data_IF_012785344971
#
_entry.id   IF_012785344971
#
_cell.length_a   1.000
_cell.length_b   1.000
_cell.length_c   1.000
_cell.angle_alpha   90.00
_cell.angle_beta   90.00
_cell.angle_gamma   90.00
#
_symmetry.space_group_name_H-M   'P 1'
#
loop_
_entity.id
_entity.type
_entity.pdbx_description
1 polymer ?
#
# COMPACT_ATOMS: atom_id res chain seq x y z
N UNK A 1 16.77 34.60 -3.40
CA UNK A 1 17.62 33.59 -2.73
C UNK A 1 16.10 32.69 -2.17
N UNK A 2 16.88 31.44 -2.55
CA UNK A 2 16.15 30.07 -1.89
C UNK A 2 17.06 29.03 -2.37
N UNK A 3 17.67 28.41 -0.98
CA UNK A 3 18.69 27.03 -1.35
C UNK A 3 18.14 26.31 -0.36
N UNK A 4 17.46 25.78 -1.05
CA UNK A 4 16.73 24.08 -0.20
C UNK A 4 18.30 23.29 -0.24
N UNK A 5 18.60 23.13 1.15
CA UNK A 5 19.54 21.53 1.38
C UNK A 5 18.59 20.79 2.61
N UNK A 6 19.05 19.82 2.15
CA UNK A 6 18.06 18.76 2.51
C UNK A 6 19.45 17.90 3.55
N UNK A 7 19.06 17.61 5.21
CA UNK A 7 19.62 16.95 5.78
C UNK A 7 18.63 15.49 6.00
N UNK A 8 19.03 14.44 5.28
CA UNK A 8 18.80 12.82 5.72
C UNK A 8 18.75 12.54 7.03
N UNK A 9 18.19 12.60 7.90
CA UNK A 9 18.16 12.09 9.14
C UNK A 9 17.78 10.69 9.01
N UNK A 10 18.13 9.69 9.53
CA UNK A 10 18.28 8.36 9.66
C UNK A 10 18.37 7.08 9.43
N UNK A 11 19.77 6.84 9.38
CA UNK A 11 20.55 5.43 8.98
C UNK A 11 20.79 5.17 10.14
N UNK A 12 20.65 4.04 11.18
CA UNK A 12 21.24 3.43 11.64
C UNK A 12 22.23 2.27 11.11
N UNK A 13 23.68 2.93 12.23
CA UNK A 13 24.76 2.29 11.85
C UNK A 13 25.58 1.71 12.99
N UNK A 14 25.37 0.65 13.08
CA UNK A 14 25.65 -0.45 14.30
C UNK A 14 27.26 -0.42 14.19
N UNK A 15 27.88 -0.85 15.07
CA UNK A 15 30.05 -0.29 15.34
C UNK A 15 30.59 -0.94 14.41
N UNK A 16 30.26 -2.08 13.59
CA UNK A 16 31.06 -3.13 12.69
C UNK A 16 31.13 -2.94 11.29
N UNK A 17 30.93 -1.36 10.63
CA UNK A 17 30.60 -0.65 9.41
C UNK A 17 31.65 0.35 9.32
N UNK A 18 33.09 0.62 9.85
CA UNK A 18 34.09 1.35 9.53
C UNK A 18 34.25 1.19 7.91
N UNK A 19 34.18 0.50 7.24
CA UNK A 19 34.33 -0.17 5.82
C UNK A 19 33.30 0.31 4.73
N UNK A 20 31.94 0.27 5.35
CA UNK A 20 30.76 1.09 4.60
C UNK A 20 31.43 2.47 4.20
N UNK A 21 31.19 3.42 5.78
CA UNK A 21 30.90 4.41 5.80
C UNK A 21 32.89 4.85 4.87
N UNK A 22 33.64 4.61 4.64
CA UNK A 22 34.93 4.55 3.62
C UNK A 22 34.33 4.40 1.81
N UNK A 23 33.56 3.15 2.14
CA UNK A 23 32.82 3.16 0.39
C UNK A 23 31.82 3.80 -0.07
N UNK A 24 30.51 4.79 0.97
CA UNK A 24 30.11 5.33 0.85
C UNK A 24 30.83 7.32 0.41
N UNK A 25 31.42 7.00 1.12
CA UNK A 25 32.13 8.36 1.21
C UNK A 25 33.42 8.73 0.01
N UNK A 26 33.69 7.30 -0.74
CA UNK A 26 34.17 7.20 -2.13
C UNK A 26 33.63 7.23 -3.21
N UNK A 27 32.00 6.35 -3.24
CA UNK A 27 31.25 6.93 -4.13
C UNK A 27 30.35 7.96 -4.12
N UNK A 28 30.33 8.71 -3.32
CA UNK A 28 29.81 10.04 -3.50
C UNK A 28 30.59 11.10 -3.65
N UNK A 29 31.82 10.95 -3.90
CA UNK A 29 33.03 11.67 -4.85
C UNK A 29 32.95 12.06 -5.85
N UNK A 30 31.97 11.29 -6.84
CA UNK A 30 31.73 11.29 -8.22
C UNK A 30 30.73 12.41 -8.25
N UNK A 31 31.02 13.37 -8.70
CA UNK A 31 29.57 14.17 -9.52
C UNK A 31 28.47 12.97 -10.49
N UNK A 32 27.11 12.94 -9.84
CA UNK A 32 25.88 12.49 -10.79
C UNK A 32 25.55 12.92 -12.17
N UNK A 33 25.47 12.46 -13.14
CA UNK A 33 24.40 12.96 -14.11
C UNK A 33 23.19 12.99 -13.63
N UNK A 34 23.23 14.33 -13.16
CA UNK A 34 21.72 14.53 -12.77
C UNK A 34 21.49 16.62 -11.70
N UNK A 35 22.69 16.87 -11.33
CA UNK A 35 22.59 18.41 -10.41
C UNK A 35 22.59 17.95 -8.70
N UNK A 36 21.88 16.51 -8.28
CA UNK A 36 21.89 16.19 -6.82
C UNK A 36 23.47 15.82 -6.62
N UNK A 37 24.35 16.35 -5.87
CA UNK A 37 25.55 16.29 -5.30
C UNK A 37 25.43 15.67 -3.78
N UNK A 38 25.60 14.26 -3.36
CA UNK A 38 26.12 14.08 -1.51
C UNK A 38 26.97 14.78 -1.64
N UNK A 39 27.28 15.74 -0.50
CA UNK A 39 28.19 16.51 -0.72
C UNK A 39 29.24 16.52 0.75
N UNK A 40 28.20 15.41 1.62
CA UNK A 40 29.10 14.94 2.82
C UNK A 40 28.33 13.90 4.06
N UNK A 41 28.69 12.94 4.59
CA UNK A 41 28.01 11.70 5.50
C UNK A 41 29.06 12.05 6.48
N UNK A 42 28.23 12.21 7.74
CA UNK A 42 28.68 12.05 9.08
C UNK A 42 28.13 11.11 9.87
N UNK A 43 28.83 10.86 11.35
CA UNK A 43 28.21 9.74 12.23
C UNK A 43 27.31 10.82 13.15
N UNK A 44 26.16 10.51 13.07
CA UNK A 44 25.07 11.10 13.67
C UNK A 44 25.41 10.14 15.80
N UNK A 45 24.49 10.90 16.46
CA UNK A 45 24.31 10.07 17.63
C UNK A 45 23.21 9.18 17.67
N UNK A 46 23.53 7.58 18.28
CA UNK A 46 23.16 6.53 18.54
C UNK A 46 23.71 5.43 16.64
N UNK A 47 24.25 5.76 16.85
CA UNK A 47 24.57 4.77 15.50
C UNK A 47 23.81 5.10 14.01
N UNK A 48 23.77 6.23 13.83
CA UNK A 48 22.98 6.68 12.85
C UNK A 48 24.07 7.47 11.75
N UNK A 49 23.45 7.40 10.34
CA UNK A 49 24.50 8.47 9.76
C UNK A 49 23.68 9.57 9.20
N UNK A 50 23.76 10.81 8.98
CA UNK A 50 23.42 11.89 8.51
C UNK A 50 24.04 12.31 6.85
N UNK A 51 23.13 11.92 6.26
CA UNK A 51 24.00 12.43 4.57
C UNK A 51 23.52 13.62 4.61
N UNK A 52 24.21 14.66 3.78
CA UNK A 52 24.05 16.46 3.44
C UNK A 52 23.97 16.48 1.87
N UNK A 53 22.57 16.52 1.32
CA UNK A 53 22.14 16.66 -0.25
C UNK A 53 22.24 17.87 0.04
N UNK A 54 22.72 18.54 -1.31
CA UNK A 54 22.37 19.96 -2.23
C UNK A 54 21.62 19.32 -3.73
N UNK A 55 20.99 20.33 -4.40
CA UNK A 55 20.54 20.57 -5.39
C UNK A 55 21.66 21.73 -6.30
N UNK A 56 22.21 22.66 -5.59
CA UNK A 56 23.13 23.43 -6.39
C UNK A 56 24.81 23.44 -5.99
N UNK A 57 25.68 23.56 -7.34
CA UNK A 57 27.62 23.24 -7.33
C UNK A 57 27.85 24.27 -7.22
N UNK A 58 27.14 25.44 -6.68
CA UNK A 58 27.94 26.36 -6.82
C UNK A 58 28.06 27.46 -4.82
N UNK A 59 27.73 26.50 -3.56
CA UNK A 59 27.85 27.02 -2.95
C UNK A 59 28.99 26.43 -2.12
N UNK A 60 30.00 26.21 -2.40
CA UNK A 60 30.98 25.97 -1.60
C UNK A 60 32.09 26.69 -0.59
N UNK A 61 31.40 28.21 -0.43
CA UNK A 61 32.16 29.37 0.49
C UNK A 61 30.93 29.28 1.43
N UNK A 62 29.57 29.05 1.15
CA UNK A 62 28.72 28.78 2.63
C UNK A 62 29.11 27.51 3.28
N UNK A 63 28.95 26.52 2.49
CA UNK A 63 29.63 25.15 3.05
C UNK A 63 30.64 24.95 3.92
N UNK A 64 31.74 25.66 3.53
CA UNK A 64 33.40 25.62 4.37
C UNK A 64 32.91 26.35 5.72
N UNK A 65 32.04 27.11 5.67
CA UNK A 65 31.59 27.80 7.31
C UNK A 65 31.13 27.17 7.57
N UNK A 66 29.86 26.43 7.23
CA UNK A 66 29.11 25.32 8.13
C UNK A 66 29.64 23.97 8.29
N UNK A 67 30.37 23.64 8.04
CA UNK A 67 31.70 22.62 7.63
C UNK A 67 32.41 22.39 9.37
N UNK A 68 33.06 23.83 9.50
CA UNK A 68 33.99 24.15 10.64
C UNK A 68 32.88 24.11 11.30
N UNK A 69 31.23 24.52 11.77
CA UNK A 69 30.50 24.62 12.83
C UNK A 69 30.04 23.44 13.16
N UNK A 70 29.64 22.41 11.82
CA UNK A 70 29.16 21.27 12.43
C UNK A 70 30.56 19.99 13.11
N UNK A 71 31.77 20.36 12.68
CA UNK A 71 33.35 19.59 12.87
C UNK A 71 33.22 20.19 14.40
N UNK A 72 32.80 21.11 14.94
CA UNK A 72 33.42 22.07 16.18
C UNK A 72 32.14 21.09 16.59
N UNK A 73 30.88 20.73 16.46
CA UNK A 73 29.71 20.09 17.37
C UNK A 73 30.28 18.55 18.08
N UNK A 74 30.75 18.78 19.12
CA UNK A 74 30.63 16.99 19.32
C UNK A 74 29.77 16.46 19.41
N UNK A 75 30.10 14.65 19.32
CA UNK A 75 28.88 13.72 18.76
C UNK A 75 27.62 14.08 19.80
N UNK A 76 27.52 14.37 20.97
CA UNK A 76 26.31 14.71 22.00
C UNK A 76 25.68 16.28 21.79
N UNK A 77 25.12 17.31 21.10
CA UNK A 77 25.17 18.32 20.94
C UNK A 77 23.44 18.62 20.21
N UNK A 78 22.51 18.79 20.77
CA UNK A 78 21.39 19.02 20.42
C UNK A 78 21.16 20.33 19.65
N UNK A 79 21.24 20.64 18.53
CA UNK A 79 20.59 21.64 17.78
C UNK A 79 19.28 21.06 17.20
N UNK A 80 18.01 22.37 17.23
CA UNK A 80 17.09 22.71 16.43
C UNK A 80 17.45 22.67 14.90
N UNK A 81 17.93 21.35 13.77
CA UNK A 81 18.42 21.39 12.77
C UNK A 81 16.34 21.75 12.29
N UNK A 82 16.56 22.81 11.43
CA UNK A 82 14.92 23.07 10.77
C UNK A 82 14.97 22.08 9.79
N UNK A 83 14.51 20.99 10.33
CA UNK A 83 14.00 20.05 9.33
C UNK A 83 12.95 20.56 8.52
N UNK A 84 13.67 21.14 7.56
CA UNK A 84 12.24 20.92 6.02
C UNK A 84 12.11 20.10 5.37
N UNK A 85 10.76 18.81 5.69
CA UNK A 85 10.46 17.75 5.22
C UNK A 85 10.75 17.55 3.64
N UNK A 86 11.41 16.75 3.29
CA UNK A 86 11.68 16.14 2.33
C UNK A 86 10.50 16.26 1.29
N UNK A 87 10.04 16.45 -0.09
CA UNK A 87 9.22 16.20 -1.01
C UNK A 87 9.26 14.45 -0.87
N UNK A 88 8.20 14.03 -0.87
CA UNK A 88 7.68 12.34 -1.29
C UNK A 88 8.98 12.34 -2.56
N UNK A 89 8.80 12.95 -3.74
CA UNK A 89 9.22 12.79 -4.77
C UNK A 89 10.81 12.73 -4.72
N UNK A 90 10.97 13.53 -3.87
CA UNK A 90 12.84 13.74 -3.52
C UNK A 90 13.38 12.62 -2.66
N UNK A 91 12.45 12.06 -1.65
CA UNK A 91 12.71 10.34 -1.27
C UNK A 91 13.07 9.82 -1.61
N UNK A 92 12.06 9.44 -2.48
CA UNK A 92 11.88 8.28 -3.38
C UNK A 92 13.19 8.57 -4.30
N UNK A 93 13.41 9.59 -4.99
CA UNK A 93 14.85 9.90 -5.57
C UNK A 93 16.21 9.44 -5.65
N UNK A 94 16.01 9.91 -3.85
CA UNK A 94 17.37 9.82 -2.97
C UNK A 94 17.20 7.98 -2.79
N UNK A 95 16.54 7.50 -2.43
CA UNK A 95 16.47 6.12 -2.02
C UNK A 95 16.39 5.42 -2.90
N UNK A 96 15.94 5.92 -4.44
CA UNK A 96 16.37 4.82 -5.20
C UNK A 96 17.69 5.27 -5.96
N UNK A 97 18.49 6.11 -6.05
CA UNK A 97 19.66 6.40 -6.38
C UNK A 97 20.89 5.81 -4.99
N UNK A 98 20.27 5.78 -3.88
CA UNK A 98 21.15 5.01 -2.90
C UNK A 98 21.44 3.38 -3.22
N UNK A 99 19.78 2.81 -3.31
CA UNK A 99 19.24 1.72 -4.06
C UNK A 99 20.44 1.23 -5.32
N UNK A 100 20.47 1.75 -6.64
CA UNK A 100 20.70 1.75 -8.05
C UNK A 100 22.67 1.87 -7.78
N UNK A 101 22.88 2.80 -6.84
CA UNK A 101 24.73 3.05 -7.05
C UNK A 101 25.03 2.07 -5.96
N UNK A 102 24.56 1.71 -4.64
CA UNK A 102 25.34 0.82 -4.18
C UNK A 102 25.14 -0.26 -3.77
N UNK A 103 24.18 -0.85 -4.86
CA UNK A 103 23.55 -2.37 -4.20
C UNK A 103 22.97 -2.70 -2.60
N UNK A 104 22.25 -1.87 -1.94
CA UNK A 104 22.11 -2.01 -0.72
C UNK A 104 20.21 -2.27 -0.44
N UNK A 105 19.80 -3.06 -1.37
CA UNK A 105 19.07 -3.54 -1.63
C UNK A 105 18.73 -4.56 -0.67
N UNK A 106 19.97 -5.35 -0.09
CA UNK A 106 20.22 -6.78 0.59
C UNK A 106 20.13 -6.66 1.65
N UNK A 107 21.25 -5.25 2.39
CA UNK A 107 21.83 -5.57 3.72
C UNK A 107 21.11 -4.62 4.74
N UNK A 108 20.43 -3.59 4.20
CA UNK A 108 20.16 -2.75 4.92
C UNK A 108 18.91 -3.14 5.55
N UNK A 109 17.50 -3.68 4.52
CA UNK A 109 16.31 -4.12 5.23
C UNK A 109 16.23 -5.36 5.88
N UNK A 110 17.35 -6.27 5.83
CA UNK A 110 18.05 -7.64 6.16
C UNK A 110 18.13 -6.99 8.05
N UNK A 111 18.61 -6.13 8.49
CA UNK A 111 18.88 -5.10 9.79
C UNK A 111 17.97 -4.79 10.64
N UNK A 112 16.64 -4.52 9.65
CA UNK A 112 15.61 -4.19 10.49
C UNK A 112 15.25 -4.63 11.01
N UNK A 113 14.69 -5.61 12.16
CA UNK A 113 13.59 -6.64 12.99
C UNK A 113 12.32 -6.16 11.90
N UNK A 114 11.78 -6.42 11.32
CA UNK A 114 10.31 -6.70 10.66
C UNK A 114 9.65 -7.08 11.92
N UNK A 115 8.45 -6.71 11.92
CA UNK A 115 7.97 -7.24 12.94
C UNK A 115 7.17 -8.81 12.40
N UNK A 116 6.64 -9.61 12.94
CA UNK A 116 6.51 -10.63 12.74
C UNK A 116 5.52 -10.81 11.32
N UNK A 117 5.60 -11.75 10.27
CA UNK A 117 5.33 -11.48 8.84
C UNK A 117 4.37 -12.81 8.39
N UNK A 118 3.57 -12.78 8.21
CA UNK A 118 3.04 -13.98 7.54
C UNK A 118 4.11 -14.67 6.26
N UNK A 119 3.71 -16.09 6.18
CA UNK A 119 4.51 -16.95 5.58
C UNK A 119 3.93 -16.66 4.06
N UNK A 120 4.83 -16.01 3.00
CA UNK A 120 4.56 -15.99 1.49
C UNK A 120 5.35 -16.11 0.78
N UNK A 121 5.32 -18.02 0.53
CA UNK A 121 6.73 -18.84 -0.27
C UNK A 121 6.38 -19.67 -1.14
N UNK A 122 4.71 -20.18 -0.96
CA UNK A 122 4.25 -20.91 -1.97
C UNK A 122 3.83 -20.42 -3.37
N UNK A 123 3.99 -21.40 -4.03
CA UNK A 123 3.61 -21.21 -5.54
C UNK A 123 2.66 -22.27 -5.59
N UNK A 124 1.65 -21.54 -6.22
CA UNK A 124 1.01 -20.42 -6.37
C UNK A 124 0.57 -19.78 -5.08
N UNK A 125 0.75 -18.27 -5.06
CA UNK A 125 0.93 -17.64 -3.51
C UNK A 125 -0.86 -18.35 -2.93
N UNK A 126 -1.77 -18.18 -3.96
CA UNK A 126 -2.91 -18.73 -3.32
C UNK A 126 -4.44 -18.59 -4.91
N UNK A 127 -5.19 -18.15 -4.43
CA UNK A 127 -6.37 -17.81 -4.81
C UNK A 127 -6.70 -16.74 -5.00
N UNK A 128 -6.81 -16.00 -6.36
CA UNK A 128 -7.58 -14.55 -6.31
C UNK A 128 -8.81 -14.62 -7.02
N UNK A 129 -9.80 -14.60 -6.36
CA UNK A 129 -11.17 -14.47 -7.17
C UNK A 129 -11.54 -12.99 -7.18
N UNK A 130 -11.74 -12.58 -8.33
CA UNK A 130 -12.36 -11.39 -9.26
C UNK A 130 -13.76 -11.54 -9.62
N UNK A 131 -14.57 -10.78 -8.74
CA UNK A 131 -15.92 -10.46 -8.70
C UNK A 131 -16.34 -9.26 -9.98
N UNK A 132 -17.06 -9.31 -10.78
CA UNK A 132 -16.82 -7.94 -11.33
C UNK A 132 -18.66 -7.82 -12.38
N UNK A 133 -19.86 -7.55 -11.39
CA UNK A 133 -20.79 -6.70 -12.24
C UNK A 133 -21.10 -5.45 -12.74
N UNK A 134 -21.23 -5.72 -14.07
CA UNK A 134 -21.51 -4.52 -14.73
C UNK A 134 -22.61 -4.29 -15.43
N UNK A 135 -23.71 -5.44 -16.00
CA UNK A 135 -25.49 -5.59 -16.21
C UNK A 135 -25.71 -5.68 -15.27
N UNK A 136 -27.08 -5.19 -15.27
CA UNK A 136 -28.11 -5.69 -13.76
C UNK A 136 -29.31 -5.49 -14.42
N UNK A 137 -30.17 -6.82 -14.35
CA UNK A 137 -31.36 -7.41 -15.29
C UNK A 137 -32.23 -7.18 -14.90
N UNK A 138 -32.48 -6.58 -13.51
CA UNK A 138 -34.16 -6.39 -12.94
C UNK A 138 -34.33 -4.93 -12.82
N UNK A 139 -33.35 -3.95 -13.61
CA UNK A 139 -33.18 -2.82 -13.78
C UNK A 139 -33.16 -2.10 -12.30
N UNK A 140 -32.61 -2.42 -11.15
CA UNK A 140 -32.64 -1.61 -10.18
C UNK A 140 -31.39 -0.95 -10.27
N UNK A 141 -30.51 -1.14 -11.26
CA UNK A 141 -28.77 -0.06 -11.21
C UNK A 141 -28.94 -0.25 -12.55
N UNK A 142 -27.97 0.75 -13.10
CA UNK A 142 -27.52 1.09 -13.95
C UNK A 142 -26.33 0.20 -14.92
N UNK A 143 -26.22 0.10 -16.02
CA UNK A 143 -24.85 -0.68 -16.07
C UNK A 143 -23.63 0.04 -15.53
N UNK A 144 -22.59 -0.87 -15.55
CA UNK A 144 -21.39 0.25 -14.97
C UNK A 144 -20.14 0.22 -16.36
N UNK A 145 -20.60 1.19 -17.40
CA UNK A 145 -19.48 1.31 -18.56
C UNK A 145 -18.30 1.66 -18.34
N UNK A 146 -17.02 0.53 -18.54
CA UNK A 146 -15.34 0.82 -18.26
C UNK A 146 -15.07 -0.13 -17.40
N UNK A 147 -16.30 -0.60 -16.61
CA UNK A 147 -15.55 -1.82 -15.72
C UNK A 147 -15.24 -2.66 -15.95
N UNK A 148 -15.23 -2.97 -17.14
CA UNK A 148 -14.43 -4.23 -17.90
C UNK A 148 -12.57 -3.82 -17.71
N UNK A 149 -12.35 -2.92 -18.04
CA UNK A 149 -10.53 -2.31 -17.30
C UNK A 149 -10.12 -2.79 -16.19
N UNK A 150 -11.19 -2.46 -15.26
CA UNK A 150 -10.75 -3.00 -13.70
C UNK A 150 -10.46 -4.23 -13.67
N UNK A 151 -11.33 -5.26 -14.87
CA UNK A 151 -10.95 -6.64 -14.45
C UNK A 151 -9.88 -7.22 -14.79
N UNK A 152 -8.97 -6.64 -15.79
CA UNK A 152 -7.84 -6.92 -16.76
C UNK A 152 -7.06 -6.29 -15.39
N UNK A 153 -6.94 -4.91 -15.12
CA UNK A 153 -5.94 -4.43 -13.71
C UNK A 153 -5.80 -5.28 -12.86
N UNK A 154 -6.65 -6.15 -12.34
CA UNK A 154 -6.25 -6.71 -11.33
C UNK A 154 -6.26 -8.23 -11.47
N UNK A 155 -6.10 -8.68 -12.42
CA UNK A 155 -5.74 -10.02 -12.87
C UNK A 155 -4.96 -9.78 -13.24
N UNK A 156 -3.79 -9.14 -13.77
CA UNK A 156 -2.41 -8.29 -14.91
C UNK A 156 -1.36 -8.81 -13.19
N UNK A 157 -2.34 -7.84 -12.09
CA UNK A 157 -1.59 -7.57 -11.12
C UNK A 157 -1.99 -8.68 -10.42
N UNK A 158 -2.77 -9.58 -9.94
CA UNK A 158 -2.91 -10.79 -9.18
C UNK A 158 -1.91 -12.28 -9.84
N UNK A 159 -2.00 -12.02 -11.16
CA UNK A 159 -0.78 -13.11 -12.01
C UNK A 159 0.51 -12.33 -11.84
N UNK A 160 1.12 -11.35 -11.58
CA UNK A 160 2.25 -10.65 -11.33
C UNK A 160 2.75 -11.31 -10.16
N UNK A 161 1.33 -11.29 -8.82
CA UNK A 161 1.79 -11.47 -7.55
C UNK A 161 1.67 -13.43 -7.40
N UNK A 162 1.53 -14.24 -8.57
CA UNK A 162 1.57 -15.47 -8.59
C UNK A 162 0.37 -15.98 -7.66
N UNK A 163 -0.57 -15.45 -8.17
CA UNK A 163 -2.22 -15.96 -7.82
C UNK A 163 -2.56 -16.87 -8.59
N UNK A 164 -2.89 -17.84 -8.49
CA UNK A 164 -4.26 -18.87 -9.23
C UNK A 164 -5.30 -17.02 -9.80
N UNK A 165 -5.86 -16.72 -10.97
CA UNK A 165 -6.57 -15.97 -11.14
C UNK A 165 -7.85 -16.47 -11.58
N UNK A 166 -8.97 -16.07 -10.54
CA UNK A 166 -10.95 -16.66 -11.73
C UNK A 166 -11.43 -15.43 -11.43
N UNK A 167 -11.72 -14.92 -12.40
CA UNK A 167 -12.96 -13.79 -13.40
C UNK A 167 -13.76 -14.10 -13.30
N UNK A 168 -14.78 -13.43 -12.80
CA UNK A 168 -16.89 -14.06 -13.06
C UNK A 168 -17.12 -12.33 -13.19
N UNK A 169 -17.82 -12.88 -14.24
CA UNK A 169 -18.62 -11.65 -14.80
C UNK A 169 -20.27 -11.58 -14.33
N UNK A 170 -21.07 -10.80 -14.08
CA UNK A 170 -22.33 -10.27 -14.05
C UNK A 170 -23.04 -11.21 -13.54
N UNK A 171 -22.77 -12.17 -11.85
CA UNK A 171 -23.35 -13.19 -11.13
C UNK A 171 -24.18 -13.26 -10.77
N UNK A 172 -24.99 -13.43 -10.54
CA UNK A 172 -26.24 -13.89 -9.67
C UNK A 172 -26.30 -13.76 -8.32
N UNK A 173 -26.88 -13.43 -7.29
CA UNK A 173 -27.51 -13.72 -6.00
C UNK A 173 -26.79 -15.41 -5.81
N UNK A 174 -27.47 -15.96 -6.41
CA UNK A 174 -27.40 -17.46 -6.47
C UNK A 174 -26.02 -17.95 -6.95
N UNK A 175 -25.93 -17.25 -8.06
CA UNK A 175 -24.52 -17.92 -8.27
C UNK A 175 -23.48 -16.95 -7.87
N UNK A 176 -23.06 -16.00 -7.21
CA UNK A 176 -22.02 -15.09 -6.88
C UNK A 176 -21.74 -16.33 -4.99
N UNK A 177 -22.95 -16.50 -4.54
CA UNK A 177 -22.73 -17.26 -2.81
C UNK A 177 -22.56 -18.85 -3.43
N UNK A 178 -22.76 -19.26 -4.60
CA UNK A 178 -22.83 -20.34 -4.56
C UNK A 178 -20.97 -21.11 -4.66
N UNK A 179 -20.51 -19.63 -5.71
CA UNK A 179 -18.99 -19.85 -6.08
C UNK A 179 -18.05 -19.45 -4.78
N UNK A 180 -18.94 -18.40 -4.23
CA UNK A 180 -18.16 -18.03 -2.82
C UNK A 180 -17.66 -19.28 -2.02
N UNK A 181 -19.02 -19.89 -1.67
CA UNK A 181 -19.40 -21.26 -0.79
C UNK A 181 -18.29 -22.35 -1.60
N UNK A 182 -17.97 -22.36 -2.68
CA UNK A 182 -17.35 -23.79 -3.16
C UNK A 182 -16.08 -23.00 -2.66
N UNK A 183 -15.70 -22.21 -3.45
CA UNK A 183 -14.02 -22.01 -3.38
C UNK A 183 -13.50 -21.55 -1.81
N UNK A 184 -14.55 -21.43 -0.73
CA UNK A 184 -14.30 -21.83 0.41
C UNK A 184 -14.12 -23.08 1.33
N UNK A 185 -14.87 -24.02 0.46
CA UNK A 185 -14.46 -25.49 0.53
C UNK A 185 -13.26 -26.11 0.23
N UNK A 186 -12.94 -25.53 -1.03
CA UNK A 186 -11.44 -25.77 -1.76
C UNK A 186 -10.49 -26.11 -0.35
N UNK A 187 -9.21 -26.76 -0.47
CA UNK A 187 -8.32 -26.98 -0.29
C UNK A 187 -7.09 -26.02 -0.39
N UNK A 188 -7.00 -24.98 0.96
CA UNK A 188 -6.15 -24.13 0.37
C UNK A 188 -4.88 -24.25 1.55
N UNK A 189 -4.51 -25.49 1.61
CA UNK A 189 -3.19 -25.55 2.65
C UNK A 189 -2.10 -25.66 1.79
N UNK A 190 -1.80 -25.44 0.75
CA UNK A 190 -0.62 -25.10 0.12
C UNK A 190 -0.42 -23.89 -0.67
N UNK A 191 -1.41 -22.89 -0.41
CA UNK A 191 -1.52 -21.40 -0.76
C UNK A 191 -1.14 -20.73 0.64
N UNK A 192 -0.26 -19.52 0.38
CA UNK A 192 -0.21 -18.57 1.79
C UNK A 192 -1.51 -17.74 1.85
N UNK A 193 -2.07 -17.52 0.95
CA UNK A 193 -3.26 -16.05 0.71
C UNK A 193 -4.13 -16.47 -0.33
N UNK A 194 -5.40 -15.45 0.62
CA UNK A 194 -6.61 -15.80 -0.39
C UNK A 194 -7.02 -14.00 -0.50
N UNK A 195 -7.29 -14.29 -1.75
CA UNK A 195 -7.81 -12.40 -2.41
C UNK A 195 -8.72 -13.05 -3.23
N UNK A 196 -10.06 -11.68 -2.84
CA UNK A 196 -11.56 -11.80 -3.05
C UNK A 196 -11.43 -10.15 -3.75
N UNK A 197 -11.52 -9.97 -5.27
CA UNK A 197 -12.18 -8.35 -5.13
C UNK A 197 -13.78 -8.48 -5.78
N UNK A 198 -14.48 -7.83 -5.20
CA UNK A 198 -16.09 -7.37 -6.00
C UNK A 198 -15.98 -5.94 -5.78
N UNK A 199 -16.45 -5.62 -7.37
CA UNK A 199 -16.85 -4.90 -8.27
C UNK A 199 -18.10 -5.13 -8.59
N UNK A 200 -19.28 -3.62 -7.94
CA UNK A 200 -20.26 -3.92 -7.98
C UNK A 200 -21.07 -2.43 -7.86
N UNK A 201 -21.97 -2.50 -7.82
CA UNK A 201 -23.10 -1.46 -6.83
C UNK A 201 -23.02 -1.75 -5.74
N UNK A 202 -23.23 -0.81 -4.63
CA UNK A 202 -23.34 -1.55 -3.43
C UNK A 202 -24.73 -0.18 -2.61
N UNK A 203 -24.57 -0.47 -1.46
CA UNK A 203 -25.22 0.47 -0.40
C UNK A 203 -24.40 0.10 0.87
N UNK A 204 -24.59 1.12 2.09
CA UNK A 204 -23.90 0.54 2.74
C UNK A 204 -23.71 -0.89 3.98
N UNK A 205 -22.62 -1.51 3.86
CA UNK A 205 -22.38 -2.82 4.19
C UNK A 205 -22.92 -3.60 3.37
N UNK A 206 -23.18 -3.58 2.12
CA UNK A 206 -23.74 -4.62 1.04
C UNK A 206 -23.24 -4.12 -0.33
N UNK A 207 -23.33 -5.24 -0.80
CA UNK A 207 -22.81 -4.78 -2.76
C UNK A 207 -24.34 -5.47 -3.75
N UNK A 208 -23.98 -5.27 -4.69
CA UNK A 208 -25.72 -5.80 -5.23
C UNK A 208 -24.73 -6.84 -6.32
N UNK A 209 -25.97 -8.06 -6.64
CA UNK A 209 -25.80 -8.84 -7.62
C UNK A 209 -25.84 -8.80 -9.15
N UNK A 210 -25.77 -9.25 -10.18
CA UNK A 210 -26.53 -9.08 -11.37
C UNK A 210 -27.77 -8.76 -11.38
N UNK A 211 -28.56 -9.71 -10.61
CA UNK A 211 -30.37 -9.86 -10.44
C UNK A 211 -30.44 -8.82 -9.10
N UNK A 212 -29.66 -7.55 -8.86
CA UNK A 212 -30.26 -6.65 -8.60
C UNK A 212 -30.64 -6.94 -6.66
N UNK A 213 -29.86 -8.55 -6.23
CA UNK A 213 -30.28 -8.55 -4.81
C UNK A 213 -29.10 -7.80 -4.05
N UNK A 214 -29.66 -7.20 -2.92
CA UNK A 214 -28.66 -7.10 -1.75
C UNK A 214 -27.56 -8.16 -1.37
N UNK A 215 -26.38 -8.40 -1.33
CA UNK A 215 -25.50 -9.32 -0.31
C UNK A 215 -24.62 -8.16 0.92
N UNK A 216 -24.99 -8.88 1.99
CA UNK A 216 -23.94 -8.49 2.78
C UNK A 216 -22.94 -8.52 2.59
N UNK A 217 -22.02 -7.50 3.28
CA UNK A 217 -20.12 -8.17 2.83
C UNK A 217 -20.03 -8.95 4.21
N UNK A 218 -20.71 -9.12 4.74
CA UNK A 218 -20.56 -10.43 6.15
C UNK A 218 -21.10 -11.58 5.86
N UNK A 219 -22.04 -12.15 4.41
CA UNK A 219 -22.10 -13.12 3.88
C UNK A 219 -21.01 -13.46 2.79
N UNK A 220 -20.27 -12.17 2.16
CA UNK A 220 -19.48 -12.56 1.16
C UNK A 220 -17.73 -13.33 1.89
N UNK A 221 -17.80 -12.42 3.46
CA UNK A 221 -16.59 -13.23 4.50
C UNK A 221 -16.88 -14.50 4.75
N UNK A 222 -17.93 -14.49 5.41
CA UNK A 222 -18.54 -15.88 5.75
C UNK A 222 -17.76 -17.05 5.53
N UNK A 223 -17.69 -17.74 4.00
CA UNK A 223 -17.10 -18.66 3.60
C UNK A 223 -15.51 -18.74 3.72
N UNK A 224 -15.02 -17.74 3.98
CA UNK A 224 -13.25 -18.15 4.42
C UNK A 224 -13.20 -17.82 5.72
N UNK A 225 -13.91 -17.96 7.02
CA UNK A 225 -13.46 -17.74 8.02
C UNK A 225 -13.25 -18.77 8.89
N UNK A 226 -12.48 -19.09 10.01
CA UNK A 226 -11.78 -20.18 10.52
C UNK A 226 -12.48 -21.34 10.81
N UNK A 227 -14.14 -21.63 11.00
CA UNK A 227 -15.22 -22.28 10.74
C UNK A 227 -15.15 -23.10 9.74
N UNK A 228 -15.74 -22.43 8.70
CA UNK A 228 -16.54 -22.46 7.00
C UNK A 228 -14.81 -22.93 6.48
N UNK A 229 -13.78 -22.36 6.77
CA UNK A 229 -12.39 -22.93 5.92
C UNK A 229 -10.84 -22.73 6.56
N UNK A 230 -10.97 -24.20 7.18
CA UNK A 230 -9.81 -24.42 8.01
C UNK A 230 -8.68 -24.34 7.01
N UNK A 231 -8.63 -24.30 6.05
CA UNK A 231 -7.37 -24.63 5.42
C UNK A 231 -6.99 -23.15 5.37
N UNK A 232 -7.86 -22.21 5.79
CA UNK A 232 -7.16 -20.79 5.59
C UNK A 232 -7.15 -20.20 6.87
N UNK A 233 -6.93 -20.92 7.98
CA UNK A 233 -6.37 -20.66 9.25
C UNK A 233 -5.09 -19.91 9.46
N UNK A 234 -4.84 -18.78 9.94
CA UNK A 234 -4.04 -18.51 9.99
C UNK A 234 -2.99 -17.61 8.95
N UNK A 235 -4.11 -17.85 7.87
CA UNK A 235 -3.48 -17.12 6.30
C UNK A 235 -3.69 -15.38 6.18
N UNK A 236 -3.38 -14.62 5.53
CA UNK A 236 -4.14 -13.54 5.39
C UNK A 236 -5.36 -13.91 4.34
N UNK A 237 -6.52 -13.00 4.51
CA UNK A 237 -8.10 -13.13 3.43
C UNK A 237 -7.77 -11.76 3.22
N UNK A 238 -8.19 -11.33 1.83
CA UNK A 238 -7.41 -9.93 2.00
C UNK A 238 -8.62 -9.79 0.81
N UNK A 239 -9.51 -8.88 0.62
CA UNK A 239 -11.19 -8.40 0.27
C UNK A 239 -10.33 -6.73 -0.23
N UNK A 240 -11.14 -6.92 -1.51
CA UNK A 240 -11.00 -5.34 -2.34
C UNK A 240 -12.22 -5.34 -2.43
N UNK A 241 -13.13 -4.28 -2.02
CA UNK A 241 -14.68 -4.43 -2.40
C UNK A 241 -15.07 -2.86 -3.08
N UNK A 242 -15.31 -2.52 -4.56
CA UNK A 242 -15.12 -1.49 -5.14
C UNK A 242 -16.50 -1.69 -5.30
N UNK A 243 -17.63 -1.22 -4.28
CA UNK A 243 -18.72 -0.44 -4.69
C UNK A 243 -19.40 0.67 -3.33
N UNK A 244 -20.55 1.28 -3.86
CA UNK A 244 -20.76 2.42 -2.68
C UNK A 244 -20.83 2.07 -1.58
N UNK A 245 -21.18 2.63 -0.45
CA UNK A 245 -21.06 2.39 0.81
C UNK A 245 -22.20 3.51 1.15
N UNK A 246 -22.80 4.24 0.55
CA UNK A 246 -23.71 4.82 0.95
C UNK A 246 -24.32 5.97 0.01
N UNK A 247 -24.77 7.16 0.13
CA UNK A 247 -25.32 7.87 -0.87
C UNK A 247 -24.94 9.24 -0.84
N UNK A 248 -23.79 9.67 0.41
CA UNK A 248 -22.72 11.08 0.48
C UNK A 248 -21.90 11.01 -0.88
N UNK A 249 -22.02 11.90 -1.50
CA UNK A 249 -20.34 12.16 -2.03
C UNK A 249 -19.60 13.17 -1.16
N UNK A 250 -18.31 12.45 -1.32
CA UNK A 250 -17.26 13.32 -0.62
C UNK A 250 -16.37 14.50 -1.48
N UNK A 251 -17.67 15.40 -0.86
CA UNK A 251 -16.91 17.01 -0.86
C UNK A 251 -16.09 16.48 0.48
N UNK A 252 -14.88 17.79 0.28
CA UNK A 252 -14.17 18.18 0.77
C UNK A 252 -14.87 18.63 1.92
N UNK A 253 -15.58 18.33 2.92
CA UNK A 253 -16.38 19.09 4.18
C UNK A 253 -15.70 19.48 4.92
N UNK A 254 -16.41 20.92 5.21
CA UNK A 254 -15.45 21.52 6.26
C UNK A 254 -15.82 21.34 7.78
N UNK A 255 -15.43 21.52 8.31
CA UNK A 255 -14.99 21.23 9.89
C UNK A 255 -16.16 20.52 10.90
N UNK A 256 -17.73 21.19 10.06
CA UNK A 256 -19.29 21.37 11.19
C UNK A 256 -20.25 20.23 10.45
N UNK A 257 -19.59 18.67 10.16
CA UNK A 257 -20.52 17.69 9.74
C UNK A 257 -21.26 16.69 11.13
N UNK A 258 -22.45 16.73 12.07
CA UNK A 258 -22.86 15.98 12.88
C UNK A 258 -22.16 14.03 12.52
N UNK A 259 -20.95 13.69 13.44
CA UNK A 259 -20.25 12.31 13.38
C UNK A 259 -21.25 11.30 14.21
N UNK A 260 -22.49 10.98 13.24
CA UNK A 260 -23.07 9.43 13.74
C UNK A 260 -23.18 8.74 12.38
N UNK A 261 -22.22 8.73 12.08
CA UNK A 261 -21.74 7.28 11.21
C UNK A 261 -21.37 6.48 11.75
N UNK A 262 -22.20 5.12 12.55
CA UNK A 262 -21.88 4.41 12.73
C UNK A 262 -21.09 3.45 11.89
N UNK A 263 -19.89 2.29 12.06
CA UNK A 263 -19.25 1.37 11.49
C UNK A 263 -19.87 0.10 11.57
N UNK A 264 -20.91 0.20 10.37
CA UNK A 264 -22.27 -1.23 10.19
C UNK A 264 -20.99 -1.90 9.73
N UNK A 265 -19.65 -2.00 9.77
CA UNK A 265 -19.19 -3.26 9.06
C UNK A 265 -17.99 -3.13 10.24
N UNK A 266 -18.32 -4.25 11.06
CA UNK A 266 -17.93 -4.87 12.27
C UNK A 266 -17.36 -6.42 11.67
N UNK A 267 -15.84 -6.20 11.09
CA UNK A 267 -14.93 -7.44 10.80
C UNK A 267 -14.45 -8.62 12.25
N UNK A 268 -15.05 -7.66 13.01
CA UNK A 268 -14.58 -8.21 14.75
C UNK A 268 -14.79 -9.09 15.44
N UNK A 269 -14.92 -10.15 14.67
CA UNK A 269 -14.97 -11.31 15.16
C UNK A 269 -13.81 -12.95 14.58
N UNK A 270 -13.49 -12.37 13.21
CA UNK A 270 -12.81 -13.06 12.20
C UNK A 270 -11.24 -12.88 12.30
N UNK A 271 -10.40 -13.59 12.51
CA UNK A 271 -9.19 -13.22 12.42
C UNK A 271 -8.30 -13.53 11.07
N UNK A 272 -7.03 -12.50 10.74
CA UNK A 272 -6.36 -12.89 9.69
C UNK A 272 -7.10 -12.19 7.99
N UNK A 273 -8.40 -11.00 8.69
CA UNK A 273 -8.97 -10.43 7.87
C UNK A 273 -8.23 -9.21 7.01
N UNK A 274 -8.47 -8.71 5.48
CA UNK A 274 -7.74 -7.38 5.74
C UNK A 274 -9.36 -7.15 4.21
N UNK A 275 -9.69 -5.95 4.43
CA UNK A 275 -11.36 -5.33 3.27
C UNK A 275 -10.93 -3.86 3.86
N UNK A 276 -10.35 -3.66 2.19
CA UNK A 276 -10.00 -2.51 1.49
C UNK A 276 -11.60 -1.75 1.20
N UNK A 277 -11.89 -0.65 1.27
CA UNK A 277 -13.23 -0.12 0.27
C UNK A 277 -12.02 1.48 -0.37
N UNK A 278 -13.12 1.72 -1.02
CA UNK A 278 -12.67 2.82 -1.99
C UNK A 278 -12.97 4.13 -1.71
N UNK A 279 -14.45 4.28 -0.26
CA UNK A 279 -14.43 5.20 0.30
C UNK A 279 -14.74 4.67 1.93
N UNK A 280 -14.52 5.75 2.80
CA UNK A 280 -15.31 5.39 3.92
C UNK A 280 -16.80 5.42 3.58
N UNK A 281 -16.92 4.44 4.89
CA UNK A 281 -19.11 4.02 4.74
C UNK A 281 -19.90 5.34 5.00
N UNK A 282 -20.95 4.97 4.44
CA UNK A 282 -21.76 6.49 3.89
C UNK A 282 -21.35 6.87 2.55
N UNK A 283 -20.46 6.58 1.74
CA UNK A 283 -19.87 7.15 0.62
C UNK A 283 -20.21 6.73 -0.97
N UNK A 284 -20.21 7.50 -1.89
CA UNK A 284 -20.19 7.26 -3.29
C UNK A 284 -18.74 6.33 -3.95
N UNK A 285 -18.88 5.46 -4.50
CA UNK A 285 -17.77 4.90 -5.04
C UNK A 285 -17.58 5.37 -6.44
N UNK A 286 -17.17 6.33 -6.85
CA UNK A 286 -16.55 7.18 -8.04
C UNK A 286 -15.89 6.23 -9.45
N UNK A 287 -16.04 6.11 -10.49
CA UNK A 287 -15.91 5.51 -11.69
C UNK A 287 -16.50 6.64 -12.91
N UNK A 288 -15.00 6.32 -13.79
CA UNK A 288 -14.96 6.78 -14.77
C UNK A 288 -15.24 6.35 -16.26
N UNK A 289 -15.11 6.33 -17.52
CA UNK A 289 -14.63 5.55 -18.66
C UNK A 289 -13.40 4.86 -18.58
N UNK A 290 -12.44 4.76 -18.07
CA UNK A 290 -10.90 4.92 -17.30
C UNK A 290 -11.39 3.46 -16.74
N UNK A 291 -12.46 3.73 -15.98
CA UNK A 291 -12.38 2.53 -14.47
C UNK A 291 -12.47 3.09 -13.61
N UNK A 292 -12.62 2.55 -12.04
CA UNK A 292 -13.03 3.14 -10.79
C UNK A 292 -11.17 3.19 -10.15
N UNK A 293 -11.48 4.79 -9.90
CA UNK A 293 -10.22 5.69 -9.53
C UNK A 293 -9.08 4.48 -8.18
N UNK A 294 -10.07 4.03 -8.13
CA UNK A 294 -9.45 2.75 -6.47
C UNK A 294 -9.00 2.17 -6.84
N UNK A 295 -9.30 0.86 -8.01
CA UNK A 295 -8.57 0.30 -8.89
C UNK A 295 -7.59 0.03 -9.00
N UNK A 296 -7.20 1.28 -10.27
CA UNK A 296 -6.45 2.09 -10.68
C UNK A 296 -5.18 2.46 -9.88
N UNK A 297 -5.32 2.96 -8.90
CA UNK A 297 -4.34 3.49 -7.81
C UNK A 297 -3.90 2.21 -6.91
N UNK A 298 -4.35 1.25 -6.45
CA UNK A 298 -4.51 -0.23 -5.69
C UNK A 298 -3.64 -0.99 -7.01
N UNK A 299 -4.27 -0.96 -8.43
CA UNK A 299 -3.24 -2.04 -9.03
C UNK A 299 -1.75 -1.39 -9.24
N UNK A 300 -1.69 0.20 -9.33
CA UNK A 300 -0.59 0.83 -10.02
C UNK A 300 0.64 0.54 -8.63
N UNK A 301 -0.02 0.78 -7.22
CA UNK A 301 1.09 0.96 -6.32
C UNK A 301 1.16 -0.62 -5.99
N UNK A 302 0.97 -1.43 -5.93
CA UNK A 302 0.83 -2.80 -5.60
C UNK A 302 1.76 -3.37 -7.02
N UNK A 303 1.85 -2.84 -7.62
CA UNK A 303 3.28 -3.18 -9.19
C UNK A 303 4.11 -2.37 -8.84
N UNK A 304 4.41 -1.20 -8.13
CA UNK A 304 5.38 -0.28 -8.27
C UNK A 304 5.89 -0.83 -6.73
N UNK A 305 4.99 -1.32 -5.57
CA UNK A 305 6.01 -1.12 -4.42
C UNK A 305 5.59 -2.42 -3.42
N UNK A 306 4.78 -3.86 -4.49
CA UNK A 306 4.75 -4.56 -3.74
C UNK A 306 6.08 -5.74 -3.00
N UNK A 307 7.15 -5.32 -4.53
CA UNK A 307 8.23 -6.10 -3.10
C UNK A 307 8.85 -5.56 -2.25
N UNK A 308 8.53 -4.28 -1.87
CA UNK A 308 9.38 -3.96 -0.74
C UNK A 308 8.46 -3.23 0.46
N UNK A 309 7.03 -3.08 0.36
CA UNK A 309 6.52 -2.77 1.40
C UNK A 309 5.48 -3.51 1.68
N UNK A 310 5.28 -3.77 2.50
CA UNK A 310 3.76 -4.17 3.58
C UNK A 310 2.59 -4.00 2.59
N UNK A 311 1.88 -4.50 2.83
CA UNK A 311 0.17 -4.31 2.72
C UNK A 311 -0.42 -2.52 3.61
N UNK A 312 -0.18 -2.85 4.59
CA UNK A 312 -0.35 -1.45 5.37
C UNK A 312 -0.33 -0.66 5.03
N UNK A 313 1.51 -0.32 4.28
CA UNK A 313 2.29 0.73 3.90
C UNK A 313 1.78 0.86 2.71
N UNK A 314 1.42 -0.04 1.56
CA UNK A 314 1.01 0.17 0.45
C UNK A 314 -0.69 0.71 0.04
N UNK A 315 -1.01 -0.09 1.12
CA UNK A 315 -3.05 1.06 1.44
C UNK A 315 -2.76 2.20 1.98
N UNK A 316 -1.78 2.57 3.10
CA UNK A 316 -1.69 4.04 3.09
C UNK A 316 -1.06 5.26 1.87
N UNK A 317 -0.66 4.95 0.85
CA UNK A 317 -0.15 5.10 -0.20
C UNK A 317 -1.22 5.54 -1.37
N UNK A 318 -2.10 4.06 -1.78
CA UNK A 318 -3.39 3.84 -1.89
C UNK A 318 -4.37 5.03 -1.67
N UNK A 319 -4.34 5.17 0.09
CA UNK A 319 -5.52 6.26 0.09
C UNK A 319 -4.75 7.56 -0.11
N UNK A 320 -3.26 8.21 -0.33
CA UNK A 320 -2.57 9.44 -0.35
C UNK A 320 -3.19 9.43 -1.93
N UNK A 321 -3.13 8.57 -3.05
CA UNK A 321 -3.39 9.08 -4.25
C UNK A 321 -4.69 9.41 -4.54
N UNK A 322 -5.67 8.38 -3.68
CA UNK A 322 -6.91 9.01 -3.71
C UNK A 322 -7.65 10.20 -3.09
N UNK A 323 -6.79 10.86 -1.80
CA UNK A 323 -7.17 12.30 -1.60
C UNK A 323 -8.04 13.39 -2.92
N UNK A 324 -6.97 13.26 -3.65
CA UNK A 324 -8.04 14.04 -4.69
C UNK A 324 -9.62 14.12 -4.76
N UNK A 325 -9.78 12.60 -4.88
CA UNK A 325 -11.05 12.21 -5.13
C UNK A 325 -11.98 12.16 -3.53
N UNK A 326 -11.71 11.04 -3.16
CA UNK A 326 -12.00 11.15 -1.83
C UNK A 326 -10.83 10.17 -0.67
N UNK A 327 -12.11 9.92 0.65
CA UNK A 327 -11.02 8.64 1.57
C UNK A 327 -11.33 7.62 1.50
N UNK A 328 -10.08 6.51 0.65
CA UNK A 328 -10.80 5.25 0.98
C UNK A 328 -10.32 4.40 2.37
N UNK A 329 -11.20 3.71 2.71
CA UNK A 329 -11.12 3.01 3.91
C UNK A 329 -10.60 1.60 3.77
N UNK A 330 -9.56 1.40 5.23
CA UNK A 330 -9.35 -0.17 5.39
C UNK A 330 -9.74 -0.62 6.94
N UNK A 331 -10.25 -1.90 7.21
CA UNK A 331 -10.44 -2.20 7.97
C UNK A 331 -9.63 -3.91 8.29
N UNK A 332 -8.50 -4.33 9.18
CA UNK A 332 -7.94 -5.11 9.45
C UNK A 332 -7.85 -6.16 10.62
N UNK A 333 -8.14 -7.08 10.86
CA UNK A 333 -7.67 -8.28 11.98
C UNK A 333 -6.34 -8.80 11.45
N UNK A 334 -5.73 -8.84 10.52
CA UNK A 334 -4.12 -9.12 10.22
C UNK A 334 -3.57 -9.03 11.93
N UNK A 335 -2.88 -10.41 12.02
CA UNK A 335 -1.95 -10.15 13.04
C UNK A 335 -0.41 -9.75 12.50
N UNK A 336 -0.25 -9.80 11.29
CA UNK A 336 1.23 -9.86 10.81
C UNK A 336 1.30 -8.67 9.80
N UNK A 337 2.43 -8.94 9.57
CA UNK A 337 2.76 -7.82 8.00
C UNK A 337 2.32 -8.58 6.58
N UNK A 338 1.81 -8.28 5.89
CA UNK A 338 1.92 -9.16 4.53
C UNK A 338 2.28 -8.41 3.43
N UNK A 339 3.49 -9.10 3.16
CA UNK A 339 4.41 -8.93 2.00
C UNK A 339 4.83 -10.20 1.00
N UNK A 340 4.14 -9.31 -0.25
CA UNK A 340 3.80 -10.31 -1.08
C UNK A 340 4.91 -11.12 -2.28
N UNK A 341 6.47 -10.34 -2.60
CA UNK A 341 7.06 -11.06 -2.32
C UNK A 341 8.54 -10.45 -1.28
N UNK A 342 8.10 -11.17 -0.32
CA UNK A 342 8.99 -11.48 0.57
C UNK A 342 10.86 -11.86 0.46
N UNK A 343 11.21 -12.31 -0.87
CA UNK A 343 12.61 -12.79 -1.09
C UNK A 343 12.71 -13.15 -2.48
#
# INVERSE_FOLDING_TARGET
>A
MNTSCFVVCGLPLYEEDGKLMDTLAAHFKKPANGGVDVLNMMRGPIGTALVLISDKRDDRKWMFEKKHRLDSLGPCSNIPISVEQLTPEFEQTVMRQMTEGLGLHTRYWEQVPRGPAYEMCHEPRGLAVIINNINFSKGGHTTRTGAEKDTERLRELFEGLKFTVRCYTDMTFMAMMTTLQHVGEEDHSNFDCFVCCVMSHGSQGKVYSSDDFSIELSQLLKPFNAKECPTLLGKPKLFFIQACQGVHVQERMCVDCPSDVTPVFQVSQEADFFVGLPTVPGCVARRDDDGAPYIYHLTNVFREFGEIYDLSTMMTMVAKKMDPIGVSSNYSTLRKSVYFNPE
#
